data_IF_289153935720
#
_entry.id   IF_289153935720
#
_cell.length_a   1.000
_cell.length_b   1.000
_cell.length_c   1.000
_cell.angle_alpha   90.00
_cell.angle_beta   90.00
_cell.angle_gamma   90.00
#
_symmetry.space_group_name_H-M   'P 1'
#
loop_
_entity.id
_entity.type
_entity.pdbx_description
1 polymer ?
#
# COMPACT_ATOMS: atom_id res chain seq x y z
N UNK A 1 -6.47 -18.87 -8.12
CA UNK A 1 -5.27 -18.32 -7.09
C UNK A 1 -6.18 -17.15 -6.53
N UNK A 2 -6.50 -16.17 -7.53
CA UNK A 2 -6.67 -14.62 -6.75
C UNK A 2 -8.31 -15.05 -5.30
N UNK A 3 -8.79 -15.97 -5.41
CA UNK A 3 -9.97 -16.08 -4.58
C UNK A 3 -9.32 -16.27 -3.52
N UNK A 4 -8.33 -17.63 -3.59
CA UNK A 4 -7.71 -18.45 -2.82
C UNK A 4 -7.03 -16.94 -1.71
N UNK A 5 -6.25 -16.56 -2.44
CA UNK A 5 -5.34 -14.87 -1.85
C UNK A 5 -6.51 -14.40 -0.92
N UNK A 6 -7.45 -13.75 -1.50
CA UNK A 6 -8.46 -12.86 -1.16
C UNK A 6 -9.36 -13.73 0.61
N UNK A 7 -9.66 -15.11 0.27
CA UNK A 7 -9.80 -16.02 1.70
C UNK A 7 -8.76 -15.77 2.64
N UNK A 8 -7.66 -15.77 2.24
CA UNK A 8 -6.80 -15.73 2.98
C UNK A 8 -5.92 -14.99 3.82
N UNK A 9 -6.49 -13.33 3.02
CA UNK A 9 -6.04 -12.11 3.59
C UNK A 9 -7.54 -12.04 4.57
N UNK A 10 -8.39 -12.10 4.11
CA UNK A 10 -9.58 -12.19 5.26
C UNK A 10 -9.92 -12.64 6.34
N UNK A 11 -9.08 -14.02 6.38
CA UNK A 11 -8.71 -15.01 7.39
C UNK A 11 -7.54 -14.23 8.36
N UNK A 12 -6.39 -13.74 7.66
CA UNK A 12 -5.84 -12.86 8.37
C UNK A 12 -5.75 -12.09 9.10
N UNK A 13 -6.49 -11.20 8.57
CA UNK A 13 -7.01 -9.82 9.21
C UNK A 13 -8.57 -10.10 10.42
N UNK A 14 -9.19 -11.12 10.18
CA UNK A 14 -10.24 -11.69 11.43
C UNK A 14 -9.26 -11.70 12.71
N UNK A 15 -8.21 -13.06 12.06
CA UNK A 15 -7.36 -12.87 13.44
C UNK A 15 -6.41 -11.58 13.99
N UNK A 16 -6.08 -10.79 13.25
CA UNK A 16 -5.61 -10.08 13.51
C UNK A 16 -7.01 -9.20 14.92
N UNK A 17 -7.67 -8.66 14.16
CA UNK A 17 -9.11 -8.21 14.55
C UNK A 17 -9.49 -8.92 16.04
N UNK A 18 -9.23 -10.16 15.95
CA UNK A 18 -9.75 -10.87 17.42
C UNK A 18 -8.54 -10.81 18.49
N UNK A 19 -7.32 -10.92 17.42
CA UNK A 19 -6.15 -10.15 18.57
C UNK A 19 -6.41 -9.06 19.09
N UNK A 20 -6.57 -7.60 18.81
CA UNK A 20 -7.11 -6.63 19.17
C UNK A 20 -8.04 -6.64 19.99
N UNK A 21 -9.07 -7.29 19.71
CA UNK A 21 -9.99 -7.20 20.76
C UNK A 21 -9.90 -7.64 21.97
N UNK A 22 -9.36 -8.85 22.00
CA UNK A 22 -8.73 -9.61 23.26
C UNK A 22 -7.41 -8.95 24.01
N UNK A 23 -6.47 -7.86 23.10
CA UNK A 23 -5.62 -7.35 23.75
C UNK A 23 -6.43 -5.87 24.58
N UNK A 24 -7.58 -5.68 23.74
CA UNK A 24 -8.39 -4.24 24.25
C UNK A 24 -9.01 -4.79 25.64
N UNK A 25 -9.37 -6.06 25.62
CA UNK A 25 -10.13 -6.48 27.05
C UNK A 25 -9.22 -6.44 28.22
N UNK A 26 -7.67 -7.37 27.54
CA UNK A 26 -6.68 -7.53 28.59
C UNK A 26 -6.11 -6.53 29.24
N UNK A 27 -6.21 -5.28 28.36
CA UNK A 27 -5.20 -3.89 28.51
C UNK A 27 -6.32 -3.10 28.65
N UNK A 28 -7.13 -3.13 30.16
CA UNK A 28 -8.39 -2.14 30.33
C UNK A 28 -7.61 -1.04 30.95
N UNK A 29 -6.74 -1.00 30.69
CA UNK A 29 -5.27 -0.32 32.16
C UNK A 29 -5.63 1.29 31.35
N UNK A 30 -5.57 2.02 32.12
CA UNK A 30 -5.72 3.90 31.35
C UNK A 30 -4.26 4.05 31.91
N UNK A 31 -3.96 4.48 30.69
CA UNK A 31 -3.03 5.04 30.69
C UNK A 31 -2.84 6.78 30.34
N UNK A 32 -1.73 7.46 30.70
CA UNK A 32 -1.21 8.85 30.20
C UNK A 32 0.19 9.17 30.16
N UNK A 33 -0.01 9.74 28.81
CA UNK A 33 1.37 9.99 27.81
C UNK A 33 1.82 11.29 28.48
N UNK A 34 2.92 10.94 29.08
CA UNK A 34 3.72 11.99 29.09
C UNK A 34 4.91 12.67 28.28
N UNK A 35 4.82 13.99 27.57
CA UNK A 35 5.73 14.48 26.42
C UNK A 35 6.04 15.52 26.66
N UNK A 36 7.57 15.92 26.53
CA UNK A 36 8.03 17.43 26.74
C UNK A 36 7.04 18.12 27.94
N UNK A 37 7.25 17.41 29.14
CA UNK A 37 6.15 18.24 30.07
C UNK A 37 4.65 18.27 29.87
N UNK A 38 4.08 18.03 28.59
CA UNK A 38 2.48 17.88 28.98
C UNK A 38 2.24 16.71 28.74
N UNK A 39 1.47 16.53 29.68
CA UNK A 39 0.62 15.21 30.27
C UNK A 39 -0.62 15.21 29.07
N UNK A 40 -0.86 13.90 28.77
CA UNK A 40 -2.30 13.59 27.82
C UNK A 40 -3.48 13.20 29.07
N UNK A 41 -4.47 13.51 28.38
CA UNK A 41 -5.74 12.87 29.45
C UNK A 41 -5.68 11.33 29.17
N UNK A 42 -5.71 10.46 31.01
CA UNK A 42 -5.90 8.96 30.56
C UNK A 42 -6.60 8.86 29.66
N UNK A 43 -6.50 8.09 28.95
CA UNK A 43 -7.10 6.98 27.77
C UNK A 43 -6.67 5.30 28.03
N UNK A 44 -7.44 4.42 27.90
CA UNK A 44 -7.28 3.18 27.84
C UNK A 44 -6.20 2.90 26.67
N UNK A 45 -5.31 2.30 27.08
CA UNK A 45 -4.13 1.70 26.10
C UNK A 45 -4.43 1.34 24.97
N UNK A 46 -5.28 0.24 24.59
CA UNK A 46 -6.22 -0.13 23.28
C UNK A 46 -6.82 1.30 22.46
N UNK A 47 -7.42 2.27 23.07
CA UNK A 47 -7.12 3.65 21.99
C UNK A 47 -6.25 4.59 21.48
N UNK A 48 -5.17 4.29 21.73
CA UNK A 48 -3.79 4.60 21.64
C UNK A 48 -3.02 4.29 20.71
N UNK A 49 -3.24 2.56 20.72
CA UNK A 49 -2.66 1.56 19.75
C UNK A 49 -3.52 1.53 18.79
N UNK A 50 -4.61 1.36 18.53
CA UNK A 50 -5.91 1.45 17.73
C UNK A 50 -5.80 2.76 16.58
N UNK A 51 -5.29 3.77 17.60
CA UNK A 51 -5.12 5.28 16.46
C UNK A 51 -3.65 5.04 15.93
N UNK A 52 -3.02 4.90 17.28
CA UNK A 52 -1.26 4.51 15.85
C UNK A 52 -1.58 3.90 15.28
N UNK A 53 -1.71 2.60 14.68
CA UNK A 53 -2.40 1.71 14.17
C UNK A 53 -3.21 2.06 12.54
N UNK A 54 -4.19 2.64 12.47
CA UNK A 54 -4.39 3.75 11.76
C UNK A 54 -4.36 4.79 11.64
N UNK A 55 -3.39 5.81 11.89
CA UNK A 55 -1.91 6.59 11.51
C UNK A 55 -1.31 5.53 10.84
N UNK A 56 -0.38 4.50 11.03
CA UNK A 56 0.43 3.75 10.57
C UNK A 56 -0.25 3.13 8.95
N UNK A 57 -1.52 2.39 9.23
CA UNK A 57 -2.29 2.09 7.67
C UNK A 57 -2.79 3.57 6.94
N UNK A 58 -3.03 4.66 7.19
CA UNK A 58 -3.34 6.08 6.50
C UNK A 58 -1.39 5.70 5.83
N UNK A 59 -0.73 6.26 6.60
CA UNK A 59 0.89 6.73 6.14
C UNK A 59 1.22 5.42 5.10
N UNK A 60 1.15 4.25 5.00
CA UNK A 60 0.88 3.29 4.62
C UNK A 60 0.58 3.32 3.22
N UNK A 61 -0.75 3.79 2.95
CA UNK A 61 -1.26 3.59 1.65
C UNK A 61 -0.79 5.16 0.96
N UNK A 62 -0.92 6.13 1.90
CA UNK A 62 0.04 7.17 1.20
C UNK A 62 1.00 6.67 0.31
N UNK A 63 2.33 6.41 1.39
CA UNK A 63 3.43 5.96 0.37
C UNK A 63 3.18 5.03 -0.73
N UNK A 64 2.41 4.23 -0.55
CA UNK A 64 2.09 3.26 -1.53
C UNK A 64 1.30 3.64 -2.89
N UNK A 65 0.67 4.69 -2.64
CA UNK A 65 0.28 5.57 -3.76
C UNK A 65 1.13 6.57 -4.32
N UNK A 66 2.09 7.17 -3.42
CA UNK A 66 3.32 7.86 -4.19
C UNK A 66 4.26 6.50 -5.28
N UNK A 67 4.37 5.84 -4.55
CA UNK A 67 4.79 4.41 -5.68
C UNK A 67 4.43 3.85 -6.61
N UNK A 68 3.58 3.82 -6.59
CA UNK A 68 2.16 3.55 -7.81
C UNK A 68 2.27 4.35 -8.55
N UNK A 69 1.83 6.00 -8.67
CA UNK A 69 2.20 7.19 -9.29
C UNK A 69 3.65 6.89 -9.93
N UNK A 70 4.67 7.01 -9.49
CA UNK A 70 5.96 6.54 -9.85
C UNK A 70 6.03 5.41 -10.91
N UNK A 71 5.84 4.34 -10.28
CA UNK A 71 5.43 2.92 -11.45
C UNK A 71 4.53 3.84 -12.77
N UNK A 72 3.56 3.98 -13.01
CA UNK A 72 2.54 4.20 -13.72
C UNK A 72 3.61 5.04 -14.79
N UNK A 73 4.22 6.64 -13.99
CA UNK A 73 4.64 7.10 -15.06
C UNK A 73 6.44 6.65 -15.76
N UNK A 74 6.53 6.04 -15.16
CA UNK A 74 8.06 5.17 -15.74
C UNK A 74 7.25 4.46 -16.88
N UNK A 75 6.24 3.22 -16.56
CA UNK A 75 5.61 2.37 -17.84
C UNK A 75 5.00 3.15 -18.59
N UNK A 76 4.21 4.08 -18.52
CA UNK A 76 4.59 5.39 -19.47
C UNK A 76 4.86 5.58 -21.02
N UNK A 77 6.22 6.16 -20.04
CA UNK A 77 7.33 6.57 -21.33
C UNK A 77 7.88 5.49 -21.42
N UNK A 78 8.06 3.56 -21.13
CA UNK A 78 8.37 3.13 -21.72
C UNK A 78 8.03 2.70 -22.42
N UNK A 79 6.59 2.63 -22.49
CA UNK A 79 5.31 2.04 -23.63
C UNK A 79 5.74 2.89 -24.90
N UNK A 80 5.87 4.14 -24.63
CA UNK A 80 6.60 5.16 -25.92
C UNK A 80 6.94 5.06 -26.36
N UNK A 81 8.47 4.48 -26.10
CA UNK A 81 9.57 3.79 -26.44
C UNK A 81 9.71 2.42 -27.68
N UNK A 82 8.77 1.78 -26.76
CA UNK A 82 7.87 0.35 -28.00
C UNK A 82 7.21 0.60 -28.63
N UNK A 83 6.17 2.04 -28.48
CA UNK A 83 5.75 1.74 -29.47
C UNK A 83 6.19 2.65 -31.25
N UNK A 84 7.46 3.76 -30.78
CA UNK A 84 8.48 4.16 -31.62
C UNK A 84 8.80 2.82 -32.56
N UNK A 85 9.59 2.33 -31.49
CA UNK A 85 10.57 1.07 -31.82
C UNK A 85 9.79 0.39 -32.81
N UNK A 86 8.70 0.10 -32.76
CA UNK A 86 8.12 -0.55 -33.46
C UNK A 86 8.13 -0.30 -35.11
N UNK A 87 7.11 0.98 -34.56
CA UNK A 87 7.07 1.76 -35.85
C UNK A 87 7.94 1.95 -37.06
N UNK A 88 9.46 2.48 -36.23
CA UNK A 88 10.34 2.03 -37.04
C UNK A 88 10.91 0.60 -37.94
N UNK A 89 11.03 -0.27 -37.06
CA UNK A 89 10.65 -1.68 -37.72
C UNK A 89 9.98 -1.99 -38.69
N UNK A 90 8.77 -1.66 -38.29
CA UNK A 90 7.41 -1.71 -39.12
C UNK A 90 8.00 -1.07 -40.50
N UNK A 91 8.52 0.52 -40.82
CA UNK A 91 8.71 0.87 -42.21
C UNK A 91 10.04 0.54 -42.44
N UNK A 92 10.96 -0.18 -41.66
CA UNK A 92 12.18 -0.93 -42.62
C UNK A 92 11.93 -1.92 -43.46
N UNK A 93 11.25 -2.90 -42.54
CA UNK A 93 10.49 -4.12 -43.12
C UNK A 93 10.09 -3.27 -45.03
N UNK A 94 8.90 -2.32 -45.24
CA UNK A 94 8.17 -2.65 -45.75
C UNK A 94 9.18 -1.60 -46.72
N UNK A 95 10.14 -1.41 -46.50
CA UNK A 95 11.30 -0.47 -47.58
C UNK A 95 11.90 -1.87 -48.05
N UNK A 96 12.66 -2.47 -47.09
CA UNK A 96 13.26 -3.69 -47.52
C UNK A 96 12.37 -4.99 -48.91
N UNK A 97 11.47 -4.60 -48.54
CA UNK A 97 10.49 -5.43 -49.67
C UNK A 97 10.36 -4.83 -51.50
N UNK A 98 10.98 -3.52 -51.30
CA UNK A 98 10.50 -2.86 -52.42
C UNK A 98 12.08 -2.72 -52.85
N UNK A 99 12.86 -3.12 -52.55
CA UNK A 99 14.34 -3.51 -53.03
C UNK A 99 14.47 -4.54 -53.90
N UNK A 100 13.99 -5.89 -53.82
CA UNK A 100 14.18 -6.59 -53.86
C UNK A 100 13.17 -7.23 -55.10
#
# INVERSE_FOLDING_TARGET
MRRFQQVLLFLMLLVIALFVLVFILENETQVAISFLSYMTPTMPLAVLLVAAFLLGLILALFISYLVLLKFKIKLASTNKQLTACKKELASQNTTVLQVK
#
